data_IF_034659411940
#
_entry.id   IF_034659411940
#
_cell.length_a   1.000
_cell.length_b   1.000
_cell.length_c   1.000
_cell.angle_alpha   90.00
_cell.angle_beta   90.00
_cell.angle_gamma   90.00
#
_symmetry.space_group_name_H-M   'P 1'
#
loop_
_entity.id
_entity.type
_entity.pdbx_description
1 polymer ?
#
# COMPACT_ATOMS: atom_id res chain seq x y z
N UNK A 1 -0.97 -2.18 -19.56
CA UNK A 1 0.00 -2.92 -18.93
C UNK A 1 0.07 -3.15 -17.20
N UNK A 2 0.19 -4.54 -16.89
CA UNK A 2 0.01 -4.28 -15.52
C UNK A 2 1.77 -3.90 -15.20
N UNK A 3 1.57 -3.25 -14.00
CA UNK A 3 3.05 -2.90 -13.40
C UNK A 3 3.06 -3.59 -12.19
N UNK A 4 4.11 -5.07 -11.73
CA UNK A 4 4.04 -5.48 -10.41
C UNK A 4 4.22 -4.91 -9.53
N UNK A 5 3.89 -5.02 -8.64
CA UNK A 5 3.64 -4.72 -7.31
C UNK A 5 5.28 -5.04 -6.72
N UNK A 6 6.28 -4.32 -6.34
CA UNK A 6 7.49 -4.73 -6.05
C UNK A 6 7.65 -4.13 -4.31
N UNK A 7 8.05 -5.17 -3.46
CA UNK A 7 8.65 -4.30 -2.17
C UNK A 7 9.48 -4.40 -2.17
N UNK A 8 10.37 -3.03 -1.42
CA UNK A 8 11.19 -3.05 -0.93
C UNK A 8 12.22 -4.36 -0.64
N UNK A 9 13.18 -4.90 -0.91
CA UNK A 9 13.65 -6.12 0.05
C UNK A 9 14.82 -6.20 0.74
N UNK A 10 14.64 -6.21 1.87
CA UNK A 10 15.79 -6.38 2.92
C UNK A 10 16.18 -7.92 2.84
N UNK A 11 17.59 -7.86 2.59
CA UNK A 11 18.28 -9.31 2.45
C UNK A 11 19.04 -9.40 3.42
N UNK A 12 19.29 -10.58 3.96
CA UNK A 12 20.10 -10.51 5.15
C UNK A 12 20.83 -12.31 4.69
N UNK A 13 22.26 -11.91 5.23
CA UNK A 13 23.03 -13.21 4.40
C UNK A 13 23.84 -13.40 6.25
N UNK A 14 23.65 -14.29 6.28
CA UNK A 14 24.70 -15.09 7.71
C UNK A 14 25.19 -16.10 7.74
N UNK A 15 26.29 -15.52 7.79
CA UNK A 15 27.50 -16.54 7.40
C UNK A 15 27.95 -17.57 8.53
N UNK A 16 29.00 -18.79 8.09
CA UNK A 16 29.04 -19.54 9.32
C UNK A 16 29.69 -19.37 10.80
N UNK A 17 29.82 -18.24 11.02
CA UNK A 17 30.55 -17.50 11.70
C UNK A 17 28.99 -16.67 12.96
N UNK A 18 28.33 -17.09 11.77
CA UNK A 18 26.58 -16.23 12.65
C UNK A 18 27.07 -14.56 12.49
N UNK A 19 27.97 -13.92 11.49
CA UNK A 19 28.07 -12.67 11.18
C UNK A 19 26.96 -12.15 9.85
N UNK A 20 26.09 -11.51 10.30
CA UNK A 20 24.84 -10.62 9.44
C UNK A 20 25.80 -9.86 8.75
N UNK A 21 25.61 -10.23 7.37
CA UNK A 21 25.60 -8.87 6.40
C UNK A 21 24.21 -8.35 6.05
N UNK A 22 23.85 -7.13 5.63
CA UNK A 22 21.92 -6.37 5.49
C UNK A 22 22.29 -5.97 4.32
N UNK A 23 21.87 -6.28 3.57
CA UNK A 23 21.29 -5.27 2.22
C UNK A 23 19.55 -4.78 1.85
N UNK A 24 19.78 -3.23 1.52
CA UNK A 24 18.59 -3.23 1.00
C UNK A 24 18.04 -2.77 -0.43
N UNK A 25 17.27 -3.42 -1.06
CA UNK A 25 17.41 -3.36 -2.46
C UNK A 25 18.85 -3.62 -3.08
N UNK A 26 19.63 -4.80 -2.20
CA UNK A 26 21.01 -5.00 -2.82
C UNK A 26 22.20 -3.88 -2.87
N UNK A 27 21.84 -2.62 -2.16
CA UNK A 27 22.31 -1.38 -1.43
C UNK A 27 23.12 -2.31 0.07
N UNK A 28 24.42 -2.20 0.21
CA UNK A 28 24.60 -2.38 1.78
C UNK A 28 23.91 -1.22 2.83
N UNK A 29 23.32 -2.01 4.11
CA UNK A 29 22.98 -1.90 5.08
C UNK A 29 23.91 -2.01 5.94
N UNK A 30 24.38 -0.81 7.13
CA UNK A 30 24.96 -0.68 8.32
C UNK A 30 26.48 -1.72 8.34
N UNK A 31 26.67 -1.12 6.89
CA UNK A 31 28.53 -2.08 6.46
C UNK A 31 29.46 -1.63 7.76
N UNK A 32 29.52 -1.45 9.03
CA UNK A 32 30.21 -1.07 9.59
C UNK A 32 30.53 -1.77 10.64
N UNK A 33 29.09 -1.98 10.88
CA UNK A 33 28.39 -3.10 12.29
C UNK A 33 28.82 -3.85 12.45
N UNK A 34 29.29 -4.76 13.00
CA UNK A 34 29.40 -6.15 13.84
C UNK A 34 27.99 -6.28 14.02
N UNK A 35 27.54 -7.21 13.38
CA UNK A 35 26.02 -7.51 13.46
C UNK A 35 25.82 -9.17 13.66
N UNK A 36 24.89 -9.48 14.39
CA UNK A 36 24.23 -11.33 15.13
C UNK A 36 23.54 -11.09 14.43
N UNK A 37 22.72 -12.30 14.21
CA UNK A 37 21.44 -13.10 14.28
C UNK A 37 20.46 -12.23 15.06
N UNK A 38 20.86 -11.80 16.18
CA UNK A 38 20.29 -11.11 17.29
C UNK A 38 19.67 -10.17 16.84
N UNK A 39 20.04 -8.98 16.09
CA UNK A 39 19.97 -7.98 15.97
C UNK A 39 18.89 -8.18 14.79
N UNK A 40 18.60 -9.10 14.02
CA UNK A 40 18.02 -8.78 12.44
C UNK A 40 16.62 -8.26 12.73
N UNK A 41 15.81 -8.34 13.97
CA UNK A 41 14.47 -7.80 14.51
C UNK A 41 14.46 -6.65 14.73
N UNK A 42 15.74 -6.25 15.15
CA UNK A 42 15.74 -4.34 14.86
C UNK A 42 16.01 -4.04 13.56
N UNK A 43 17.23 -4.40 12.50
CA UNK A 43 17.31 -3.82 12.04
C UNK A 43 15.71 -4.01 10.89
N UNK A 44 14.97 -4.98 10.77
CA UNK A 44 14.23 -4.86 10.17
C UNK A 44 13.39 -4.15 10.86
N UNK A 45 13.16 -3.69 11.89
CA UNK A 45 12.48 -2.50 12.81
C UNK A 45 12.63 -1.40 12.07
N UNK A 46 14.18 -1.11 11.63
CA UNK A 46 14.33 0.12 11.88
C UNK A 46 14.10 0.59 9.99
N UNK A 47 14.50 -0.04 9.44
CA UNK A 47 14.14 -0.37 7.59
C UNK A 47 12.70 0.07 7.72
N UNK A 48 11.95 -0.57 8.53
CA UNK A 48 10.93 -0.62 8.16
C UNK A 48 9.94 0.69 8.34
N UNK A 49 10.76 1.11 9.53
CA UNK A 49 10.27 2.16 10.30
C UNK A 49 10.75 3.15 9.55
N UNK A 50 11.37 3.35 8.90
CA UNK A 50 12.33 4.13 7.94
C UNK A 50 11.72 4.48 6.55
N UNK A 51 11.53 3.41 6.11
CA UNK A 51 11.17 3.72 4.70
C UNK A 51 9.02 3.81 5.19
N UNK A 52 8.61 3.48 6.44
CA UNK A 52 6.95 3.82 6.40
C UNK A 52 6.04 2.66 5.37
N UNK A 53 6.74 1.85 5.01
CA UNK A 53 6.23 1.01 3.84
C UNK A 53 6.50 -0.32 4.28
N UNK A 54 5.66 -1.26 3.90
CA UNK A 54 5.62 -3.16 4.04
C UNK A 54 7.01 -3.54 3.43
N UNK A 55 7.97 -3.93 3.98
CA UNK A 55 9.03 -4.55 3.27
C UNK A 55 9.28 -6.30 3.46
N UNK A 56 9.72 -6.51 2.12
CA UNK A 56 10.07 -8.29 2.06
C UNK A 56 11.15 -8.51 2.54
N UNK A 57 11.33 -9.22 4.08
CA UNK A 57 12.38 -9.85 4.48
C UNK A 57 13.08 -11.02 3.60
N UNK A 58 14.15 -11.46 3.24
CA UNK A 58 15.01 -12.27 2.82
C UNK A 58 16.04 -12.93 3.92
N UNK A 59 15.97 -14.31 4.43
CA UNK A 59 17.23 -14.48 5.21
C UNK A 59 18.04 -15.37 4.73
N UNK A 60 18.95 -15.23 4.01
CA UNK A 60 20.08 -16.02 3.85
C UNK A 60 20.41 -16.82 4.94
N UNK A 61 20.54 -18.43 5.29
CA UNK A 61 22.04 -18.72 6.29
C UNK A 61 22.57 -19.56 5.84
N UNK A 62 24.11 -20.06 5.90
CA UNK A 62 25.00 -20.51 5.14
C UNK A 62 24.76 -22.08 5.38
N UNK A 63 23.78 -22.71 5.76
CA UNK A 63 23.60 -23.97 5.73
C UNK A 63 22.61 -24.00 4.16
N UNK A 64 22.26 -23.16 3.61
CA UNK A 64 21.49 -23.14 2.49
C UNK A 64 19.88 -22.36 2.58
N UNK A 65 19.54 -22.15 4.32
CA UNK A 65 18.51 -22.62 4.72
C UNK A 65 17.94 -20.98 4.15
N UNK A 66 16.30 -20.84 3.35
CA UNK A 66 16.48 -19.48 3.28
C UNK A 66 14.57 -19.05 4.30
N UNK A 67 14.55 -18.17 4.58
CA UNK A 67 13.67 -17.73 5.23
C UNK A 67 13.24 -16.33 4.71
N UNK A 68 11.43 -16.49 4.04
CA UNK A 68 11.12 -14.99 3.50
C UNK A 68 10.09 -14.61 4.63
N UNK A 69 9.69 -13.63 4.77
CA UNK A 69 8.50 -12.55 5.13
C UNK A 69 7.99 -11.22 4.81
N UNK A 70 6.83 -10.69 4.86
CA UNK A 70 6.92 -9.95 4.91
C UNK A 70 6.32 -8.99 6.19
N UNK A 71 7.17 -7.67 6.67
CA UNK A 71 7.20 -7.12 7.52
C UNK A 71 6.25 -5.62 7.17
N UNK A 72 5.12 -5.10 8.11
CA UNK A 72 4.42 -4.65 7.79
C UNK A 72 4.41 -3.13 8.98
N UNK A 73 5.03 -1.78 8.81
CA UNK A 73 5.10 -0.76 10.14
C UNK A 73 4.13 -1.22 11.25
N UNK A 74 3.97 -1.18 11.74
CA UNK A 74 3.61 -0.59 13.54
C UNK A 74 2.58 0.19 12.76
N UNK A 75 1.43 0.34 12.80
CA UNK A 75 0.32 1.52 12.94
C UNK A 75 0.68 2.24 14.48
N UNK A 76 1.14 3.52 14.05
CA UNK A 76 1.96 4.56 15.30
C UNK A 76 0.39 4.35 16.01
N UNK A 77 -0.14 2.86 16.93
CA UNK A 77 -0.66 3.53 18.36
C UNK A 77 -0.44 4.89 19.00
N UNK A 78 -1.49 5.96 18.49
CA UNK A 78 -1.43 7.01 19.15
C UNK A 78 -1.55 6.50 20.81
N UNK A 79 -0.84 7.32 21.76
CA UNK A 79 -1.23 7.09 23.07
C UNK A 79 -2.30 7.54 23.21
N UNK A 80 -3.23 7.09 23.45
CA UNK A 80 -4.92 7.54 24.10
C UNK A 80 -4.02 8.21 25.64
N UNK A 81 -3.60 9.16 25.27
CA UNK A 81 -3.19 10.80 26.41
C UNK A 81 -4.66 11.41 26.11
N UNK A 82 -5.00 11.75 27.15
CA UNK A 82 -6.54 12.31 27.42
C UNK A 82 -6.19 13.96 26.60
N UNK A 83 -7.01 14.11 25.92
CA UNK A 83 -7.13 15.70 25.27
C UNK A 83 -6.53 16.99 26.20
N UNK A 84 -5.56 17.81 25.45
CA UNK A 84 -6.55 18.66 24.35
C UNK A 84 -6.43 18.47 22.49
N UNK A 85 -8.04 18.76 22.57
CA UNK A 85 -8.63 18.40 21.25
C UNK A 85 -7.68 19.42 20.11
N UNK A 86 -6.99 19.00 19.09
CA UNK A 86 -6.03 19.32 18.54
C UNK A 86 -7.76 19.61 17.07
N UNK A 87 -8.05 20.68 16.89
CA UNK A 87 -9.00 21.00 15.60
C UNK A 87 -8.26 20.31 14.81
N UNK A 88 -8.25 18.76 14.22
CA UNK A 88 -8.56 18.46 13.56
C UNK A 88 -9.09 19.15 12.47
N UNK A 89 -8.65 20.20 11.62
CA UNK A 89 -9.44 20.53 10.35
C UNK A 89 -8.87 19.50 9.26
N UNK A 90 -10.46 18.30 10.00
CA UNK A 90 -10.33 17.51 8.66
C UNK A 90 -10.07 17.97 7.39
N UNK A 91 -9.49 17.72 6.18
CA UNK A 91 -9.58 18.38 4.85
C UNK A 91 -10.83 17.78 4.21
N UNK A 92 -11.26 19.01 4.23
CA UNK A 92 -12.73 19.46 3.80
C UNK A 92 -12.75 19.66 2.36
N UNK A 93 -13.37 18.73 1.80
CA UNK A 93 -13.59 18.78 0.29
C UNK A 93 -14.78 19.48 0.53
N UNK A 94 -14.89 21.07 0.02
CA UNK A 94 -16.13 21.52 -0.20
C UNK A 94 -16.30 21.40 -2.09
N UNK A 95 -17.80 21.55 -2.51
CA UNK A 95 -18.38 21.56 -3.35
C UNK A 95 -19.36 22.74 -3.27
N UNK A 96 -19.74 23.43 -4.59
CA UNK A 96 -20.99 24.22 -4.59
C UNK A 96 -21.64 23.63 -5.38
N UNK A 97 -22.97 24.27 -5.89
CA UNK A 97 -23.65 24.02 -7.03
C UNK A 97 -24.60 23.08 -6.87
N UNK A 98 -25.21 22.31 -5.58
CA UNK A 98 -25.68 20.99 -5.67
C UNK A 98 -27.50 21.63 -5.12
N UNK A 99 -28.36 21.26 -5.54
CA UNK A 99 -29.84 21.52 -5.22
C UNK A 99 -30.02 21.07 -3.47
N UNK A 100 -30.87 21.70 -3.37
CA UNK A 100 -31.23 21.47 -1.50
C UNK A 100 -31.89 20.50 -1.20
N UNK A 101 -30.82 19.67 -0.55
CA UNK A 101 -31.11 18.28 0.04
C UNK A 101 -30.53 17.23 -0.89
N UNK A 102 -29.66 17.51 -1.52
CA UNK A 102 -29.58 16.16 -2.77
C UNK A 102 -28.44 15.51 -1.79
N UNK A 103 -28.16 14.20 -2.39
CA UNK A 103 -27.41 13.40 -2.06
C UNK A 103 -25.64 13.65 -2.65
N UNK A 104 -24.80 14.18 -2.10
CA UNK A 104 -23.25 14.38 -2.97
C UNK A 104 -22.83 13.07 -2.33
N UNK A 105 -22.55 12.61 -3.75
CA UNK A 105 -21.23 11.64 -3.56
C UNK A 105 -19.66 11.99 -4.14
N UNK A 106 -18.83 11.53 -3.04
CA UNK A 106 -17.13 11.76 -3.88
C UNK A 106 -17.02 10.77 -4.92
N UNK A 107 -16.86 10.62 -5.61
CA UNK A 107 -15.98 9.56 -7.04
C UNK A 107 -14.86 9.89 -7.12
N UNK A 108 -13.93 8.73 -6.87
CA UNK A 108 -12.43 9.08 -7.77
C UNK A 108 -12.48 7.81 -8.40
N UNK A 109 -11.46 8.42 -9.36
CA UNK A 109 -11.03 7.47 -10.29
C UNK A 109 -9.85 6.51 -9.96
N UNK A 110 -10.21 5.72 -10.28
CA UNK A 110 -9.42 4.69 -9.27
C UNK A 110 -8.78 3.33 -10.78
N UNK A 111 -9.56 3.75 -12.10
CA UNK A 111 -8.80 2.99 -13.13
C UNK A 111 -9.79 3.58 -14.30
N UNK A 112 -8.73 3.87 -15.48
CA UNK A 112 -9.35 4.10 -16.73
C UNK A 112 -9.01 2.96 -17.66
N UNK A 113 -10.37 3.46 -18.84
CA UNK A 113 -10.37 2.22 -20.36
C UNK A 113 -10.99 2.93 -21.14
N UNK A 114 -10.09 2.74 -22.33
CA UNK A 114 -10.81 3.58 -23.36
C UNK A 114 -12.19 2.51 -23.68
N UNK A 115 -13.34 3.19 -24.26
CA UNK A 115 -14.39 2.32 -24.62
C UNK A 115 -14.28 1.47 -26.13
N UNK A 116 -15.32 0.84 -26.06
CA UNK A 116 -14.32 0.38 -27.83
C UNK A 116 -15.30 0.68 -28.79
N UNK A 117 -15.05 0.16 -29.79
CA UNK A 117 -15.97 1.00 -31.34
C UNK A 117 -17.44 1.17 -31.09
N UNK A 118 -17.88 0.29 -30.33
CA UNK A 118 -19.41 0.25 -29.83
C UNK A 118 -19.59 1.26 -28.73
N UNK A 119 -18.82 1.99 -28.40
CA UNK A 119 -19.17 2.66 -27.07
C UNK A 119 -19.18 1.84 -25.47
N UNK A 120 -18.59 0.42 -25.27
CA UNK A 120 -18.66 -0.57 -24.64
C UNK A 120 -16.95 -0.48 -23.66
N UNK A 121 -17.32 -0.24 -22.50
CA UNK A 121 -15.84 -0.28 -21.69
C UNK A 121 -16.27 -1.49 -20.55
N UNK A 122 -14.93 -2.57 -20.29
CA UNK A 122 -15.13 -3.20 -19.13
C UNK A 122 -13.82 -3.10 -18.53
N UNK A 123 -13.84 -2.58 -16.90
CA UNK A 123 -12.69 -2.44 -16.17
C UNK A 123 -12.65 -3.66 -15.29
N UNK A 124 -11.36 -3.97 -15.05
CA UNK A 124 -11.43 -5.22 -14.13
C UNK A 124 -10.46 -4.37 -12.94
N UNK A 125 -10.83 -4.52 -11.77
CA UNK A 125 -10.50 -3.89 -10.47
C UNK A 125 -9.93 -5.00 -9.55
N UNK A 126 -9.28 -4.39 -8.85
CA UNK A 126 -8.75 -5.46 -8.02
C UNK A 126 -9.93 -6.13 -6.78
N UNK A 127 -9.43 -7.46 -6.34
CA UNK A 127 -11.00 -8.04 -5.84
C UNK A 127 -10.94 -7.05 -3.99
N UNK A 128 -9.66 -6.79 -3.24
CA UNK A 128 -9.71 -5.72 -1.96
C UNK A 128 -10.92 -4.23 -2.42
N UNK A 129 -10.56 -3.99 -3.97
CA UNK A 129 -11.31 -2.45 -3.99
C UNK A 129 -13.25 -2.87 -4.05
N UNK A 130 -13.25 -4.49 -4.82
CA UNK A 130 -14.47 -4.57 -5.11
C UNK A 130 -14.94 -4.78 -3.67
N UNK A 131 -14.45 -5.53 -3.02
CA UNK A 131 -14.98 -5.92 -1.19
C UNK A 131 -15.26 -4.21 -0.45
N UNK A 132 -14.70 -3.39 -0.90
CA UNK A 132 -14.58 -2.30 0.01
C UNK A 132 -16.18 -0.90 -0.56
N UNK A 133 -16.31 -1.58 -1.93
CA UNK A 133 -17.37 -0.53 -3.04
C UNK A 133 -18.71 -1.37 -2.53
N UNK A 134 -18.98 -2.29 -1.86
CA UNK A 134 -20.02 -2.64 -2.01
C UNK A 134 -21.81 -1.96 -2.45
N UNK A 135 -21.45 -0.65 -2.54
CA UNK A 135 -22.46 0.26 -2.10
C UNK A 135 -22.61 0.83 -3.68
N UNK A 136 -21.94 1.32 -4.64
CA UNK A 136 -22.01 2.25 -5.92
C UNK A 136 -20.97 2.59 -6.45
N UNK A 137 -20.56 1.41 -7.51
CA UNK A 137 -19.45 1.86 -8.84
C UNK A 137 -20.58 2.49 -9.89
N UNK A 138 -19.63 3.74 -10.20
CA UNK A 138 -20.19 3.94 -11.58
C UNK A 138 -18.92 3.98 -12.76
N UNK A 139 -19.56 4.40 -13.53
CA UNK A 139 -18.42 4.50 -14.81
C UNK A 139 -18.59 6.11 -15.22
N UNK A 140 -17.57 6.43 -15.24
CA UNK A 140 -17.50 8.68 -15.48
C UNK A 140 -17.32 8.43 -17.20
N UNK A 141 -17.94 8.81 -18.14
CA UNK A 141 -17.25 9.18 -19.50
C UNK A 141 -16.43 10.50 -19.31
N UNK A 142 -15.46 10.67 -19.47
CA UNK A 142 -14.49 12.05 -19.35
C UNK A 142 -15.25 12.62 -20.26
N UNK A 143 -15.23 12.39 -21.72
CA UNK A 143 -15.31 13.48 -22.58
C UNK A 143 -17.24 14.03 -22.57
N UNK A 144 -18.09 12.53 -22.29
CA UNK A 144 -18.71 12.55 -22.42
C UNK A 144 -20.12 13.22 -21.09
N UNK A 145 -19.07 12.78 -19.95
CA UNK A 145 -20.03 13.53 -19.08
C UNK A 145 -20.93 12.40 -18.59
N UNK A 146 -20.85 11.63 -18.81
CA UNK A 146 -22.14 10.20 -19.40
C UNK A 146 -21.63 9.25 -17.95
N UNK A 147 -22.46 9.48 -16.82
CA UNK A 147 -22.68 8.40 -15.52
C UNK A 147 -23.24 7.01 -16.07
N UNK A 148 -22.99 6.16 -15.74
CA UNK A 148 -23.77 4.41 -16.05
C UNK A 148 -23.18 3.71 -14.78
N UNK A 149 -24.38 3.31 -13.87
CA UNK A 149 -23.98 2.45 -12.99
C UNK A 149 -23.13 1.19 -13.05
N UNK A 150 -22.51 0.54 -12.56
CA UNK A 150 -21.95 -0.76 -12.58
C UNK A 150 -22.77 -1.84 -12.11
N UNK A 151 -23.59 -2.52 -13.04
CA UNK A 151 -24.29 -4.00 -12.52
C UNK A 151 -23.06 -5.05 -12.51
N UNK A 152 -22.87 -5.49 -11.25
CA UNK A 152 -22.38 -6.83 -10.98
C UNK A 152 -22.88 -7.99 -11.41
N UNK A 153 -22.20 -8.39 -12.42
CA UNK A 153 -22.34 -9.55 -12.94
C UNK A 153 -22.24 -10.65 -11.78
N UNK A 154 -23.65 -11.25 -11.93
CA UNK A 154 -23.48 -12.32 -10.42
C UNK A 154 -22.80 -13.88 -11.16
#
# INVERSE_FOLDING_TARGET
>A
MKVPVVLTTVRFDIDTDGQLEVSVDGQPHAGDRTLSRDDLRSIVHEVTANLGTAVRVEVHEADGTTYSDIETPAESAVPAAAEPVPETASPALAGAGFRPGEQVALAYVVARQEADANGNAAITLPPGLLAATRHGLVLLGLTSLTVAPVEAQA
#
